data_IF_720886435365
#
_entry.id   IF_720886435365
#
_cell.length_a   1.000
_cell.length_b   1.000
_cell.length_c   1.000
_cell.angle_alpha   90.00
_cell.angle_beta   90.00
_cell.angle_gamma   90.00
#
_symmetry.space_group_name_H-M   'P 1'
#
loop_
_entity.id
_entity.type
_entity.pdbx_description
1 polymer ?
#
# COMPACT_ATOMS: atom_id res chain seq x y z
N UNK A 1 -9.41 -7.56 -20.52
CA UNK A 1 -10.38 -8.62 -19.26
C UNK A 1 -10.99 -7.91 -18.76
N UNK A 2 -12.30 -8.20 -18.47
CA UNK A 2 -13.24 -7.72 -17.85
C UNK A 2 -12.95 -8.05 -16.65
N UNK A 3 -13.40 -7.35 -15.16
CA UNK A 3 -13.45 -7.90 -14.05
C UNK A 3 -14.87 -6.71 -13.31
N UNK A 4 -16.17 -7.73 -13.45
CA UNK A 4 -17.39 -7.30 -12.97
C UNK A 4 -17.20 -7.56 -11.37
N UNK A 5 -17.33 -6.52 -10.78
CA UNK A 5 -17.83 -6.59 -9.07
C UNK A 5 -19.29 -6.29 -8.94
N UNK A 6 -19.90 -7.28 -8.43
CA UNK A 6 -21.41 -7.61 -7.97
C UNK A 6 -21.75 -6.36 -6.50
N UNK A 7 -22.00 -5.77 -6.65
CA UNK A 7 -22.47 -5.09 -5.24
C UNK A 7 -24.12 -5.21 -5.34
N UNK A 8 -23.89 -5.98 -3.63
CA UNK A 8 -25.69 -6.63 -3.68
C UNK A 8 -26.51 -5.47 -3.51
N UNK A 9 -27.31 -5.66 -4.20
CA UNK A 9 -28.34 -4.40 -4.01
C UNK A 9 -28.39 -3.39 -5.26
N UNK A 10 -27.46 -3.66 -6.13
CA UNK A 10 -27.47 -2.53 -7.05
C UNK A 10 -28.25 -3.10 -8.12
N UNK A 11 -29.43 -2.74 -8.73
CA UNK A 11 -29.92 -3.43 -9.88
C UNK A 11 -29.68 -2.98 -10.95
N UNK A 12 -28.94 -2.57 -11.64
CA UNK A 12 -28.60 -2.37 -13.22
C UNK A 12 -27.33 -2.41 -13.62
N UNK A 13 -25.70 -2.45 -12.76
CA UNK A 13 -24.85 -2.23 -13.36
C UNK A 13 -23.61 -2.35 -11.93
N UNK A 14 -23.13 -4.13 -12.44
CA UNK A 14 -22.12 -4.27 -11.75
C UNK A 14 -20.93 -3.15 -11.77
N UNK A 15 -20.07 -2.41 -10.64
CA UNK A 15 -19.12 -1.76 -10.85
C UNK A 15 -17.65 -2.87 -12.01
N UNK A 16 -17.40 -2.46 -12.44
CA UNK A 16 -16.59 -3.07 -13.93
C UNK A 16 -15.70 -2.05 -14.26
N UNK A 17 -14.08 -3.07 -14.71
CA UNK A 17 -13.00 -2.39 -15.17
C UNK A 17 -12.72 -3.72 -16.33
N UNK A 18 -12.50 -2.54 -17.21
CA UNK A 18 -12.06 -2.87 -19.00
C UNK A 18 -10.77 -2.48 -18.91
N UNK A 19 -9.93 -3.22 -19.15
CA UNK A 19 -8.73 -3.47 -20.07
C UNK A 19 -7.86 -3.45 -21.18
N UNK A 20 -7.47 -2.20 -22.06
CA UNK A 20 -7.23 -2.76 -23.20
C UNK A 20 -5.24 -2.54 -23.20
N UNK A 21 -4.55 -3.57 -24.07
CA UNK A 21 -3.28 -3.73 -24.01
C UNK A 21 -2.64 -3.85 -25.42
N UNK A 22 -1.29 -3.51 -25.05
CA UNK A 22 -0.30 -3.47 -26.11
C UNK A 22 -0.10 -4.77 -26.74
N UNK A 23 0.83 -5.09 -27.90
CA UNK A 23 1.81 -6.22 -28.45
C UNK A 23 2.80 -6.69 -26.98
N UNK A 24 3.04 -6.10 -26.07
CA UNK A 24 3.84 -6.60 -24.77
C UNK A 24 3.49 -6.85 -23.98
N UNK A 25 1.92 -6.78 -24.10
CA UNK A 25 0.73 -7.10 -22.60
C UNK A 25 1.27 -5.93 -21.73
N UNK A 26 1.60 -4.84 -21.88
CA UNK A 26 1.29 -3.53 -20.81
C UNK A 26 -0.08 -2.88 -21.19
N UNK A 27 -0.60 -2.86 -19.94
CA UNK A 27 -2.16 -2.07 -20.23
C UNK A 27 -1.55 -0.82 -20.88
N UNK A 28 -2.63 -0.35 -22.14
CA UNK A 28 -2.89 0.94 -22.85
C UNK A 28 -3.65 1.91 -22.12
N UNK A 29 -4.89 1.35 -21.73
CA UNK A 29 -6.18 1.94 -21.22
C UNK A 29 -6.71 1.01 -19.93
N UNK A 30 -7.09 1.40 -19.12
CA UNK A 30 -8.51 1.15 -18.21
C UNK A 30 -9.93 1.81 -18.04
N UNK A 31 -10.65 1.42 -18.05
CA UNK A 31 -12.01 2.26 -17.82
C UNK A 31 -12.56 1.69 -16.82
N UNK A 32 -12.79 2.92 -15.78
CA UNK A 32 -13.98 2.19 -14.38
C UNK A 32 -15.65 2.63 -14.45
N UNK A 33 -16.24 1.44 -14.93
CA UNK A 33 -17.55 1.87 -14.29
C UNK A 33 -17.95 1.89 -13.22
N UNK A 34 -18.66 2.66 -12.48
CA UNK A 34 -19.40 2.84 -11.24
C UNK A 34 -20.73 3.06 -11.86
N UNK A 35 -22.11 1.82 -11.72
CA UNK A 35 -23.10 1.99 -12.12
C UNK A 35 -23.50 2.44 -13.95
N UNK A 36 -22.80 2.65 -14.24
CA UNK A 36 -23.03 4.00 -15.44
C UNK A 36 -22.97 2.81 -16.97
N UNK A 37 -23.52 2.86 -18.55
CA UNK A 37 -23.06 2.55 -19.09
C UNK A 37 -22.09 2.79 -19.93
N UNK A 38 -21.56 4.09 -19.58
CA UNK A 38 -20.30 4.62 -20.29
C UNK A 38 -19.50 4.76 -18.82
N UNK A 39 -18.12 4.79 -19.12
CA UNK A 39 -16.81 4.53 -18.06
C UNK A 39 -16.91 6.19 -17.50
N UNK A 40 -16.94 6.04 -16.11
CA UNK A 40 -17.34 7.09 -15.51
C UNK A 40 -15.33 7.43 -15.04
N UNK A 41 -14.49 6.69 -15.09
CA UNK A 41 -12.99 7.08 -15.30
C UNK A 41 -12.48 6.49 -16.57
N UNK A 42 -11.74 7.11 -17.20
CA UNK A 42 -10.57 6.97 -18.11
C UNK A 42 -9.05 6.87 -17.99
N UNK A 43 -8.19 5.74 -18.14
CA UNK A 43 -6.52 6.14 -17.79
C UNK A 43 -6.53 5.65 -19.13
N UNK A 44 -5.31 6.75 -19.88
CA UNK A 44 -4.16 6.00 -20.78
C UNK A 44 -3.23 6.20 -20.59
N UNK A 45 -2.53 5.37 -21.06
CA UNK A 45 -0.97 4.46 -20.41
C UNK A 45 0.15 5.15 -21.48
N UNK A 46 1.46 5.54 -20.84
CA UNK A 46 2.19 5.51 -21.90
C UNK A 46 3.51 5.13 -21.64
N UNK A 47 4.45 4.69 -22.19
CA UNK A 47 5.62 3.68 -21.52
C UNK A 47 7.01 4.54 -22.73
N UNK A 48 8.01 4.58 -21.40
CA UNK A 48 9.23 4.82 -22.43
C UNK A 48 9.90 3.53 -22.62
N UNK A 49 11.02 3.49 -23.95
CA UNK A 49 11.60 2.43 -24.36
C UNK A 49 12.15 1.42 -24.08
N UNK A 50 12.17 1.31 -22.29
CA UNK A 50 12.14 0.15 -21.26
C UNK A 50 11.25 -0.13 -20.40
N UNK A 51 10.03 0.04 -21.38
CA UNK A 51 8.64 -0.27 -20.83
C UNK A 51 8.29 0.28 -19.65
N UNK A 52 8.71 1.47 -18.84
CA UNK A 52 8.55 1.72 -17.59
C UNK A 52 7.39 3.16 -17.61
N UNK A 53 6.66 2.62 -16.91
CA UNK A 53 5.09 3.79 -16.87
C UNK A 53 5.98 5.56 -17.28
N UNK A 54 5.39 5.76 -18.26
CA UNK A 54 5.94 7.49 -18.56
C UNK A 54 5.05 8.66 -18.15
N UNK A 55 3.74 7.97 -18.28
CA UNK A 55 2.77 8.16 -18.23
C UNK A 55 0.80 7.92 -18.07
N UNK A 56 0.18 8.69 -17.48
CA UNK A 56 -1.40 8.34 -16.85
C UNK A 56 -1.91 9.67 -16.96
N UNK A 57 -2.87 9.01 -18.63
CA UNK A 57 -3.50 10.45 -18.89
C UNK A 57 -5.00 9.97 -18.63
N UNK A 58 -5.68 10.64 -17.11
CA UNK A 58 -6.71 10.29 -16.99
C UNK A 58 -8.24 11.25 -17.37
N UNK A 59 -9.38 10.43 -17.77
CA UNK A 59 -10.42 11.19 -18.40
C UNK A 59 -10.93 12.63 -17.30
N UNK A 60 -10.36 12.76 -16.22
CA UNK A 60 -10.87 13.21 -14.72
C UNK A 60 -9.61 13.11 -13.67
N UNK A 61 -9.30 14.44 -13.30
CA UNK A 61 -8.00 14.63 -12.89
C UNK A 61 -6.53 14.59 -13.05
N UNK A 62 -6.46 14.76 -14.31
CA UNK A 62 -5.26 15.39 -15.04
C UNK A 62 -4.24 14.46 -15.50
N UNK A 63 -3.24 14.39 -15.78
CA UNK A 63 -2.19 13.80 -16.36
C UNK A 63 -0.91 13.28 -15.15
N UNK A 64 -0.91 12.08 -14.74
CA UNK A 64 0.18 11.69 -14.23
C UNK A 64 1.73 11.80 -14.99
N UNK A 65 2.68 11.88 -14.88
CA UNK A 65 3.92 12.12 -15.92
C UNK A 65 5.15 11.83 -14.95
N UNK A 66 5.97 10.74 -15.28
CA UNK A 66 6.89 10.04 -14.53
C UNK A 66 8.49 10.04 -15.64
N UNK A 67 9.73 10.33 -14.98
CA UNK A 67 11.05 10.54 -15.56
C UNK A 67 11.45 9.43 -14.77
N UNK A 68 12.58 8.18 -15.30
CA UNK A 68 13.75 7.56 -14.61
C UNK A 68 14.83 7.60 -14.94
N UNK A 69 15.82 7.29 -14.20
CA UNK A 69 17.16 7.20 -14.63
C UNK A 69 17.19 5.83 -15.69
N UNK A 70 19.04 5.71 -15.90
CA UNK A 70 19.24 4.23 -16.79
C UNK A 70 18.94 3.17 -15.81
N UNK A 71 18.90 3.64 -14.40
CA UNK A 71 18.77 1.94 -14.08
C UNK A 71 17.35 1.81 -12.78
N UNK A 72 16.58 2.96 -13.53
CA UNK A 72 14.68 2.59 -13.17
C UNK A 72 14.71 3.30 -11.84
N UNK A 73 15.48 4.33 -11.02
CA UNK A 73 15.20 5.34 -10.46
C UNK A 73 13.92 6.21 -10.84
N UNK A 74 12.88 6.60 -10.42
CA UNK A 74 12.29 7.86 -10.78
C UNK A 74 13.08 9.02 -10.21
N UNK A 75 12.79 9.65 -11.40
CA UNK A 75 13.67 11.28 -11.44
C UNK A 75 13.08 12.57 -10.99
N UNK A 76 11.84 12.10 -11.96
CA UNK A 76 10.75 13.07 -11.69
C UNK A 76 9.29 12.31 -11.67
N UNK A 77 8.52 12.97 -10.53
CA UNK A 77 6.93 12.98 -10.84
C UNK A 77 6.17 14.14 -11.30
N UNK A 78 5.16 14.13 -11.69
CA UNK A 78 4.09 14.94 -11.78
C UNK A 78 2.71 14.64 -11.36
N UNK A 79 2.18 14.82 -10.47
CA UNK A 79 0.96 14.16 -10.23
C UNK A 79 -0.84 14.86 -10.37
N UNK A 80 -1.42 15.20 -11.50
CA UNK A 80 -2.46 16.07 -11.59
C UNK A 80 -1.88 16.84 -12.75
N UNK A 81 -3.27 17.54 -12.92
CA UNK A 81 -2.93 18.99 -14.18
C UNK A 81 -2.75 19.81 -13.24
N UNK A 82 -1.97 20.51 -13.63
CA UNK A 82 -1.03 22.35 -12.86
C UNK A 82 0.06 21.66 -12.03
N UNK A 83 0.12 20.63 -11.34
CA UNK A 83 0.98 20.03 -10.36
C UNK A 83 2.66 20.24 -10.93
N UNK A 84 3.07 20.71 -9.90
CA UNK A 84 4.74 20.81 -10.13
C UNK A 84 5.16 19.54 -10.34
N UNK A 85 6.39 19.54 -10.49
CA UNK A 85 7.21 18.47 -10.71
C UNK A 85 7.73 18.17 -9.44
N UNK A 86 7.59 16.92 -8.90
CA UNK A 86 8.58 16.46 -7.48
C UNK A 86 10.29 15.69 -8.36
N UNK A 87 11.12 16.29 -7.78
CA UNK A 87 12.39 15.91 -8.15
C UNK A 87 13.28 15.05 -6.95
N UNK A 88 13.57 13.66 -7.65
CA UNK A 88 14.41 12.45 -6.83
C UNK A 88 15.47 13.07 -7.45
N UNK A 89 15.94 12.60 -5.58
CA UNK A 89 17.80 12.49 -6.20
C UNK A 89 18.29 11.23 -5.30
N UNK A 90 19.12 10.51 -6.36
CA UNK A 90 19.38 9.19 -5.51
C UNK A 90 21.21 9.03 -5.12
N UNK A 91 21.67 8.31 -4.01
CA UNK A 91 22.82 8.34 -3.84
C UNK A 91 23.76 6.89 -5.20
N UNK A 92 24.79 7.04 -4.74
CA UNK A 92 25.48 5.92 -5.22
C UNK A 92 25.05 4.10 -5.24
N UNK A 93 24.22 4.36 -4.22
CA UNK A 93 23.67 2.90 -3.18
C UNK A 93 22.61 3.13 -3.82
N UNK A 94 21.94 3.59 -4.67
CA UNK A 94 20.51 3.65 -5.10
C UNK A 94 19.41 3.75 -4.04
N UNK A 95 19.43 4.93 -3.38
CA UNK A 95 19.18 5.35 -2.42
C UNK A 95 18.47 6.77 -2.36
N UNK A 96 17.49 6.78 -2.75
CA UNK A 96 16.66 8.69 -2.59
C UNK A 96 17.41 8.97 -1.74
N UNK A 97 17.90 10.16 -1.54
CA UNK A 97 18.45 11.32 -0.75
C UNK A 97 17.77 12.25 -0.60
N UNK A 98 17.19 12.81 -1.79
CA UNK A 98 15.92 13.83 -1.50
C UNK A 98 14.68 13.75 -2.94
N UNK A 99 13.42 14.44 -2.31
CA UNK A 99 12.44 14.60 -2.55
C UNK A 99 11.68 15.83 -3.10
N UNK A 100 12.45 16.75 -3.85
CA UNK A 100 11.90 18.54 -3.63
C UNK A 100 10.87 18.35 -4.33
N UNK A 101 9.87 19.46 -3.59
CA UNK A 101 9.27 20.08 -4.33
C UNK A 101 9.17 21.25 -4.18
N UNK A 102 8.52 22.06 -5.35
CA UNK A 102 8.16 23.81 -6.02
C UNK A 102 7.21 24.05 -4.62
N UNK A 103 6.21 23.12 -4.33
CA UNK A 103 5.39 23.68 -3.78
C UNK A 103 5.09 22.41 -2.43
N UNK A 104 5.05 23.46 -0.99
CA UNK A 104 5.12 22.45 -0.09
C UNK A 104 6.93 21.94 0.32
N UNK A 105 6.64 21.28 1.55
CA UNK A 105 8.13 20.91 2.11
C UNK A 105 8.68 19.43 1.71
N UNK A 106 10.03 19.83 1.27
CA UNK A 106 10.61 18.45 0.82
C UNK A 106 11.24 18.12 1.34
N UNK A 107 10.96 16.35 1.09
CA UNK A 107 11.59 15.41 2.40
C UNK A 107 12.92 14.93 1.64
N UNK A 108 13.62 14.35 2.83
CA UNK A 108 14.62 13.67 2.77
C UNK A 108 14.88 12.41 3.84
N UNK A 109 14.93 11.41 2.93
CA UNK A 109 14.98 9.98 3.03
C UNK A 109 16.24 9.69 3.84
N UNK A 110 16.34 9.13 5.05
CA UNK A 110 17.29 8.84 6.00
C UNK A 110 17.18 7.28 5.69
N UNK A 111 18.54 6.82 5.87
CA UNK A 111 18.91 5.22 6.08
C UNK A 111 20.07 4.69 6.92
N UNK A 112 19.78 3.56 7.74
CA UNK A 112 20.47 3.25 8.64
C UNK A 112 22.40 2.39 7.82
N UNK A 113 22.73 1.77 8.53
CA UNK A 113 24.25 1.61 8.13
C UNK A 113 23.50 -0.06 7.32
N UNK A 114 22.55 -0.68 6.92
CA UNK A 114 22.03 -2.11 6.43
C UNK A 114 21.60 -1.87 5.65
N UNK A 115 21.04 0.08 5.24
CA UNK A 115 20.42 0.25 4.03
C UNK A 115 18.72 0.40 4.48
N UNK A 116 18.46 0.26 5.39
CA UNK A 116 16.85 0.24 5.89
C UNK A 116 16.35 1.90 5.94
N UNK A 117 15.53 2.15 5.22
CA UNK A 117 14.93 3.34 5.46
C UNK A 117 14.46 3.37 6.88
N UNK A 118 15.07 4.78 7.67
CA UNK A 118 14.79 5.12 8.87
C UNK A 118 13.85 5.99 9.13
N UNK A 119 13.83 7.23 7.80
CA UNK A 119 12.64 8.18 7.90
C UNK A 119 12.07 8.13 6.66
N UNK A 120 10.70 8.01 6.28
CA UNK A 120 9.75 7.90 5.63
C UNK A 120 8.89 9.23 5.75
N UNK A 121 8.31 9.53 4.43
CA UNK A 121 6.97 10.25 4.40
C UNK A 121 5.64 9.50 3.98
N UNK A 122 4.64 9.60 4.76
CA UNK A 122 3.30 9.20 4.65
C UNK A 122 2.55 10.59 3.85
N UNK A 123 1.48 10.22 4.03
CA UNK A 123 -0.40 11.07 3.85
C UNK A 123 -0.52 11.75 5.31
N UNK A 124 -0.02 10.98 6.46
CA UNK A 124 -0.07 12.04 7.58
C UNK A 124 1.14 12.60 8.04
N UNK A 125 2.60 12.69 7.28
CA UNK A 125 3.52 13.05 7.60
C UNK A 125 4.85 12.62 7.46
N UNK A 126 5.93 12.91 7.77
CA UNK A 126 7.11 12.23 8.35
C UNK A 126 6.90 11.35 9.66
N UNK A 127 7.65 10.16 9.68
CA UNK A 127 7.88 9.38 10.31
C UNK A 127 9.32 8.51 10.34
N UNK A 128 10.01 8.30 11.58
CA UNK A 128 10.86 7.40 12.06
C UNK A 128 10.78 6.49 12.36
N UNK A 129 11.63 5.53 11.75
CA UNK A 129 11.41 3.90 11.51
C UNK A 129 12.70 2.92 12.10
N UNK A 130 12.19 2.36 12.94
CA UNK A 130 13.59 1.61 14.21
C UNK A 130 13.32 0.15 13.17
N UNK A 131 14.25 -0.38 13.29
CA UNK A 131 14.32 -2.27 13.05
C UNK A 131 15.24 -3.35 14.13
N UNK A 132 14.89 -4.07 14.10
CA UNK A 132 15.66 -5.42 15.30
C UNK A 132 16.59 -5.75 14.20
N UNK A 133 17.41 -6.64 15.26
CA UNK A 133 18.51 -7.23 14.49
C UNK A 133 18.35 -7.75 13.02
N UNK A 134 17.01 -8.35 12.86
CA UNK A 134 16.97 -8.94 11.48
C UNK A 134 16.18 -8.17 9.86
N UNK A 135 16.35 -6.95 10.79
CA UNK A 135 15.96 -5.63 9.48
C UNK A 135 14.31 -5.72 9.54
N UNK A 136 13.54 -6.07 10.22
CA UNK A 136 12.51 -5.75 10.55
C UNK A 136 12.04 -4.81 11.14
N UNK A 137 11.24 -3.82 10.40
CA UNK A 137 10.73 -2.79 11.03
C UNK A 137 9.48 -2.49 12.26
N UNK A 138 10.41 -2.60 13.45
CA UNK A 138 9.77 -3.01 14.61
C UNK A 138 9.29 -2.44 15.02
N UNK A 139 9.45 -0.57 15.09
CA UNK A 139 9.13 0.96 15.75
C UNK A 139 8.71 1.43 14.56
N UNK A 140 7.47 2.07 15.09
CA UNK A 140 7.05 3.70 14.12
C UNK A 140 7.02 5.11 14.79
N UNK A 141 7.63 5.84 14.71
CA UNK A 141 7.24 7.23 15.86
C UNK A 141 6.80 8.15 15.22
N UNK A 142 6.22 9.36 15.23
CA UNK A 142 5.26 10.29 14.54
C UNK A 142 4.67 11.27 15.70
N UNK A 143 5.63 11.88 16.03
CA UNK A 143 5.18 12.86 17.16
C UNK A 143 5.11 12.24 18.70
N UNK A 144 3.74 12.23 19.28
CA UNK A 144 3.30 11.47 20.36
C UNK A 144 2.83 9.96 19.88
N UNK A 145 2.80 9.73 18.72
CA UNK A 145 2.21 8.32 18.17
C UNK A 145 3.13 7.38 18.03
N UNK A 146 2.84 6.31 18.27
CA UNK A 146 3.78 5.27 18.35
C UNK A 146 3.53 3.89 17.87
N UNK A 147 3.86 3.23 16.65
CA UNK A 147 3.32 2.13 16.28
C UNK A 147 4.33 0.60 16.25
N UNK A 148 4.22 -0.35 17.22
CA UNK A 148 5.25 -1.22 17.93
C UNK A 148 4.71 -2.56 16.53
N UNK A 149 5.50 -3.54 16.28
CA UNK A 149 5.36 -4.22 15.70
C UNK A 149 6.13 -6.08 15.77
N UNK A 150 5.71 -6.90 16.49
CA UNK A 150 6.46 -8.01 17.18
C UNK A 150 6.18 -8.75 15.52
N UNK A 151 7.63 -9.86 15.27
CA UNK A 151 7.62 -11.37 14.36
C UNK A 151 7.73 -12.35 14.69
N UNK A 152 7.67 -12.72 13.90
CA UNK A 152 7.85 -14.76 14.07
C UNK A 152 9.13 -15.12 13.71
N UNK A 153 9.52 -16.35 13.84
CA UNK A 153 11.11 -16.95 12.90
C UNK A 153 10.53 -17.05 11.68
N UNK A 154 9.57 -17.08 11.13
CA UNK A 154 9.55 -16.97 9.72
C UNK A 154 9.26 -15.84 8.87
N UNK A 155 9.70 -14.56 9.86
CA UNK A 155 9.35 -13.03 9.23
C UNK A 155 7.65 -12.52 9.22
N UNK A 156 7.00 -13.52 9.48
CA UNK A 156 5.69 -12.57 10.00
C UNK A 156 5.31 -11.92 10.95
N UNK A 157 4.53 -10.77 10.69
CA UNK A 157 4.27 -9.86 11.73
C UNK A 157 2.79 -10.41 12.52
N UNK A 158 3.12 -11.10 13.75
CA UNK A 158 2.12 -11.41 14.40
C UNK A 158 1.46 -10.74 15.38
N UNK A 159 2.47 -9.31 15.83
CA UNK A 159 0.92 -8.30 16.72
C UNK A 159 1.59 -7.33 16.09
N UNK A 160 0.43 -6.00 16.00
CA UNK A 160 0.50 -4.85 15.77
C UNK A 160 0.14 -3.77 17.26
N UNK A 161 1.09 -3.23 17.74
CA UNK A 161 0.36 -2.20 18.94
C UNK A 161 0.11 -0.83 18.59
N UNK A 162 -1.16 0.13 18.67
CA UNK A 162 -1.08 1.41 18.25
C UNK A 162 -1.16 2.09 19.68
N UNK A 163 -0.02 3.42 19.93
CA UNK A 163 -0.38 3.98 20.99
C UNK A 163 -0.12 5.34 20.46
N UNK A 164 -0.83 6.03 21.61
CA UNK A 164 -0.52 8.05 21.49
C UNK A 164 -0.08 8.41 22.73
N UNK A 165 0.83 8.86 23.39
CA UNK A 165 2.24 9.08 24.40
C UNK A 165 2.45 7.22 24.71
N UNK A 166 1.66 7.22 25.95
CA UNK A 166 1.92 6.04 27.06
C UNK A 166 0.63 5.10 26.97
N UNK A 167 -0.20 5.51 26.37
CA UNK A 167 -1.76 4.96 26.61
C UNK A 167 -1.78 3.60 25.11
N UNK A 168 -2.26 2.78 24.74
CA UNK A 168 -2.53 2.26 24.51
C UNK A 168 -3.65 2.22 23.68
N UNK A 169 -3.32 2.63 22.17
CA UNK A 169 -5.03 2.47 21.37
C UNK A 169 -5.57 1.30 21.00
N UNK A 170 -4.95 0.46 20.48
CA UNK A 170 -5.12 -0.95 19.95
C UNK A 170 -3.85 -1.47 19.55
N UNK A 171 -4.18 -2.91 20.15
CA UNK A 171 -3.87 -4.21 20.06
C UNK A 171 -4.15 -5.37 18.80
N UNK A 172 -3.56 -5.37 17.99
CA UNK A 172 -3.70 -6.69 16.94
C UNK A 172 -2.96 -7.61 17.00
N UNK A 173 -3.37 -9.30 17.06
CA UNK A 173 -2.60 -10.30 16.70
C UNK A 173 -2.97 -10.62 15.62
N UNK A 174 -2.40 -11.22 14.83
CA UNK A 174 -2.49 -12.01 13.26
C UNK A 174 -2.36 -13.35 13.06
N UNK A 175 -2.97 -14.03 13.13
CA UNK A 175 -2.95 -15.90 13.00
C UNK A 175 -2.34 -16.34 11.59
N UNK A 176 -1.93 -16.90 11.29
CA UNK A 176 -0.80 -17.80 10.22
C UNK A 176 -1.15 -19.47 9.89
N UNK A 177 -1.80 -19.32 8.65
CA UNK A 177 -1.58 -20.74 8.33
C UNK A 177 -0.59 -20.86 7.18
N UNK A 178 0.94 -21.34 7.45
CA UNK A 178 2.23 -21.11 6.30
C UNK A 178 2.40 -19.30 6.57
N UNK A 179 2.51 -19.11 5.12
CA UNK A 179 1.99 -17.05 5.32
C UNK A 179 0.38 -16.71 4.89
N UNK A 180 -0.14 -17.60 4.83
CA UNK A 180 -1.73 -16.99 4.57
C UNK A 180 -1.78 -16.58 5.97
N UNK A 181 -2.30 -15.04 6.43
CA UNK A 181 -2.91 -14.64 7.30
C UNK A 181 -4.50 -14.99 7.40
N UNK A 182 -4.91 -16.28 8.37
CA UNK A 182 -6.33 -16.53 8.25
C UNK A 182 -7.28 -16.24 9.29
N UNK A 183 -6.81 -15.16 10.33
CA UNK A 183 -7.57 -14.15 11.42
C UNK A 183 -6.47 -13.16 11.98
N UNK A 184 -7.25 -12.00 12.47
CA UNK A 184 -6.79 -10.80 12.98
C UNK A 184 -7.72 -11.02 14.23
N UNK A 185 -7.13 -10.65 15.32
CA UNK A 185 -7.52 -10.45 17.08
C UNK A 185 -7.77 -9.32 17.44
N UNK A 186 -8.76 -8.47 18.16
CA UNK A 186 -7.96 -7.47 19.35
C UNK A 186 -7.65 -8.14 20.34
N UNK A 187 -6.52 -7.77 20.62
CA UNK A 187 -5.78 -7.89 21.97
C UNK A 187 -5.76 -6.98 22.74
N UNK A 188 -6.27 -7.90 24.38
CA UNK A 188 -5.99 -6.73 25.46
C UNK A 188 -4.91 -5.96 25.43
N UNK A 189 -4.96 -4.46 26.41
CA UNK A 189 -3.72 -4.34 26.84
C UNK A 189 -2.78 -5.25 28.00
N UNK A 190 -3.51 -6.17 28.38
CA UNK A 190 -3.23 -7.38 29.59
C UNK A 190 -3.04 -8.17 28.69
N UNK A 191 -1.85 -9.31 29.45
CA UNK A 191 -1.91 -10.51 28.48
C UNK A 191 -2.67 -11.71 28.96
N UNK A 192 -3.81 -11.80 30.39
CA UNK A 192 -4.76 -12.37 30.98
C UNK A 192 -5.92 -12.47 30.49
N UNK A 193 -5.94 -11.22 29.20
CA UNK A 193 -7.63 -11.37 28.69
C UNK A 193 -7.66 -11.73 27.52
N UNK A 194 -8.29 -12.28 27.04
CA UNK A 194 -8.63 -13.54 25.64
C UNK A 194 -8.75 -12.48 24.48
N UNK A 195 -8.17 -12.72 23.82
CA UNK A 195 -8.39 -11.80 22.44
C UNK A 195 -9.85 -12.39 21.56
N UNK A 196 -10.04 -11.15 20.76
CA UNK A 196 -11.21 -10.92 20.63
C UNK A 196 -11.57 -11.35 18.81
N UNK A 197 -11.91 -12.37 18.53
CA UNK A 197 -12.07 -12.39 16.87
C UNK A 197 -12.62 -11.05 16.48
N UNK A 198 -12.33 -10.74 15.50
CA UNK A 198 -12.28 -9.54 14.71
C UNK A 198 -12.53 -9.46 13.26
N UNK A 199 -12.07 -10.84 12.56
CA UNK A 199 -11.66 -11.27 10.57
C UNK A 199 -11.23 -11.87 10.91
N UNK A 200 -11.71 -13.20 9.49
CA UNK A 200 -10.97 -14.17 9.06
C UNK A 200 -11.29 -13.99 7.91
N UNK A 201 -10.08 -15.09 7.35
CA UNK A 201 -9.88 -14.96 5.66
C UNK A 201 -9.99 -16.32 5.01
N UNK A 202 -10.67 -16.20 3.87
CA UNK A 202 -10.72 -17.81 3.29
C UNK A 202 -9.94 -17.72 1.77
N UNK A 203 -8.23 -18.15 1.90
CA UNK A 203 -8.20 -18.35 0.71
C UNK A 203 -8.39 -19.04 -0.23
N UNK A 204 -8.28 -18.90 -1.98
CA UNK A 204 -8.25 -19.79 -2.87
C UNK A 204 -7.31 -20.58 -2.84
N UNK A 205 -8.13 -21.96 -2.45
CA UNK A 205 -7.03 -23.08 -2.69
C UNK A 205 -6.51 -23.80 -3.72
N UNK A 206 -6.93 -23.25 -4.66
CA UNK A 206 -6.17 -23.32 -6.56
C UNK A 206 -5.44 -22.43 -6.63
N UNK A 207 -4.96 -21.46 -5.65
CA UNK A 207 -4.05 -20.24 -5.62
C UNK A 207 -2.65 -20.98 -4.79
N UNK A 208 -1.34 -21.46 -5.87
CA UNK A 208 -0.29 -21.37 -5.19
C UNK A 208 0.61 -20.71 -4.57
N UNK A 209 0.25 -19.71 -4.79
CA UNK A 209 0.62 -17.82 -3.77
C UNK A 209 -0.53 -17.27 -3.33
N UNK A 210 0.01 -17.31 -2.54
CA UNK A 210 -1.51 -16.14 -1.21
C UNK A 210 -1.63 -14.84 -1.98
N UNK A 211 -2.26 -15.03 -3.23
CA UNK A 211 -2.61 -13.82 -4.21
C UNK A 211 -3.77 -13.46 -3.57
N UNK A 212 -5.16 -14.20 -3.92
CA UNK A 212 -6.61 -14.19 -3.70
C UNK A 212 -7.42 -14.55 -2.35
N UNK A 213 -7.86 -13.77 -1.49
CA UNK A 213 -8.75 -13.84 -0.70
C UNK A 213 -10.34 -14.22 -1.50
N UNK A 214 -10.85 -15.13 -1.24
CA UNK A 214 -11.97 -15.59 -1.66
C UNK A 214 -13.38 -15.04 -0.49
N UNK A 215 -12.96 -15.20 0.87
CA UNK A 215 -14.00 -14.63 1.95
C UNK A 215 -13.16 -13.71 2.97
N UNK A 216 -13.77 -13.08 3.05
CA UNK A 216 -13.27 -12.00 4.28
C UNK A 216 -14.70 -12.04 5.17
N UNK A 217 -14.54 -12.79 6.59
CA UNK A 217 -15.65 -12.49 7.41
C UNK A 217 -15.91 -11.49 8.64
N UNK A 218 -16.56 -10.60 8.84
CA UNK A 218 -16.14 -9.83 10.23
C UNK A 218 -16.99 -10.22 11.25
N UNK A 219 -16.66 -9.62 13.10
CA UNK A 219 -16.83 -10.14 13.65
C UNK A 219 -17.42 -8.87 14.76
N UNK A 220 -18.30 -9.01 15.58
CA UNK A 220 -18.59 -7.77 16.12
C UNK A 220 -17.56 -7.49 17.30
N UNK A 221 -17.63 -6.64 18.07
CA UNK A 221 -17.19 -6.46 19.58
C UNK A 221 -17.11 -7.80 20.68
N UNK A 222 -18.24 -8.45 20.64
CA UNK A 222 -17.97 -9.90 21.17
C UNK A 222 -17.47 -11.04 20.22
N UNK A 223 -16.74 -11.26 19.68
CA UNK A 223 -16.53 -12.08 18.62
C UNK A 223 -17.48 -13.20 17.49
N UNK A 224 -18.62 -12.21 17.43
CA UNK A 224 -19.91 -13.45 16.82
C UNK A 224 -20.27 -12.67 15.67
#
# INVERSE_FOLDING_TARGET
VNIDYLRPGSANYPAKTDYAYDALGRPTEKKDYFNTPAPDLTHSYSYNGRSELAADAMSRGGTYAYAYDNIGNRVTSREGSGASAEVYTANNLNQYTAITREEGASFAPAYDADGNQTKIQTSTGEWEVFYNALNQAARFIQGNRRVECRYDYLNRRIEKAVYEGDILMSKKRFIYHGYLQIAELDAAATESAMPVLRKTYLWDPLEPAATRILVMSLFDETGT
#
